data_IF_079347901845
#
_entry.id   IF_079347901845
#
_cell.length_a   1.000
_cell.length_b   1.000
_cell.length_c   1.000
_cell.angle_alpha   90.00
_cell.angle_beta   90.00
_cell.angle_gamma   90.00
#
_symmetry.space_group_name_H-M   'P 1'
#
loop_
_entity.id
_entity.type
_entity.pdbx_description
1 polymer ?
#
# COMPACT_ATOMS: atom_id res chain seq x y z
N UNK A 1 19.55 34.07 -24.40
CA UNK A 1 20.22 33.36 -25.68
C UNK A 1 19.76 31.49 -25.36
N UNK A 2 18.63 31.51 -25.79
CA UNK A 2 18.23 30.05 -25.90
C UNK A 2 19.14 28.98 -26.09
N UNK A 3 19.43 27.99 -25.82
CA UNK A 3 19.93 26.80 -26.35
C UNK A 3 18.98 25.73 -26.58
N UNK A 4 18.37 24.96 -27.17
CA UNK A 4 17.30 23.97 -27.53
C UNK A 4 18.01 22.58 -27.04
N UNK A 5 18.12 22.13 -25.74
CA UNK A 5 18.89 20.62 -26.13
C UNK A 5 17.96 19.74 -26.69
N UNK A 6 18.21 18.89 -27.70
CA UNK A 6 17.25 18.18 -28.02
C UNK A 6 17.08 16.87 -27.56
N UNK A 7 16.57 16.27 -26.76
CA UNK A 7 16.38 15.35 -26.21
C UNK A 7 16.50 14.05 -27.38
N UNK A 8 16.91 13.52 -27.75
CA UNK A 8 16.81 12.15 -28.29
C UNK A 8 16.00 11.14 -27.69
N UNK A 9 14.79 10.52 -27.76
CA UNK A 9 14.34 9.51 -27.19
C UNK A 9 14.59 8.26 -27.72
N UNK A 10 15.51 7.52 -27.72
CA UNK A 10 16.01 6.07 -28.12
C UNK A 10 15.21 5.21 -27.56
N UNK A 11 14.41 4.81 -27.39
CA UNK A 11 13.23 3.85 -27.23
C UNK A 11 13.54 2.53 -28.37
N UNK A 12 14.50 1.96 -27.98
CA UNK A 12 14.80 0.53 -28.74
C UNK A 12 13.55 -0.44 -28.78
N UNK A 13 12.83 -0.03 -29.65
CA UNK A 13 11.76 -0.84 -30.55
C UNK A 13 12.32 -2.26 -31.23
N UNK A 14 12.83 -3.32 -30.59
CA UNK A 14 13.09 -4.34 -31.21
C UNK A 14 12.34 -5.30 -30.30
N UNK A 15 11.04 -6.15 -31.00
CA UNK A 15 11.07 -6.92 -32.08
C UNK A 15 10.07 -6.54 -32.85
N UNK A 16 9.66 -6.51 -33.44
CA UNK A 16 8.52 -6.52 -34.85
C UNK A 16 8.70 -8.26 -35.54
N UNK A 17 8.61 -8.98 -35.34
CA UNK A 17 8.29 -10.08 -35.67
C UNK A 17 6.87 -9.91 -36.74
N UNK A 18 7.08 -9.37 -37.68
CA UNK A 18 5.51 -9.35 -38.56
C UNK A 18 5.11 -10.79 -38.93
N UNK A 19 5.13 -11.51 -38.92
CA UNK A 19 4.04 -12.43 -38.36
C UNK A 19 2.31 -12.34 -38.52
N UNK A 20 2.09 -12.59 -39.83
CA UNK A 20 0.58 -12.08 -40.31
C UNK A 20 -0.07 -12.99 -39.77
N UNK A 21 -0.83 -12.98 -38.96
CA UNK A 21 -1.58 -13.82 -37.73
C UNK A 21 -3.07 -13.57 -38.10
N UNK A 22 -3.74 -15.01 -38.46
CA UNK A 22 -4.81 -15.38 -39.39
C UNK A 22 -6.16 -14.59 -38.10
N UNK A 23 -7.37 -14.12 -38.82
CA UNK A 23 -8.56 -13.49 -38.20
C UNK A 23 -9.04 -14.55 -37.13
N UNK A 24 -8.12 -14.54 -36.15
CA UNK A 24 -8.47 -15.62 -34.91
C UNK A 24 -9.82 -14.27 -34.42
N UNK A 25 -10.92 -14.94 -33.45
CA UNK A 25 -12.05 -14.28 -32.94
C UNK A 25 -10.95 -13.61 -31.58
N UNK A 26 -11.01 -12.64 -31.21
CA UNK A 26 -10.17 -12.39 -29.80
C UNK A 26 -10.36 -12.88 -29.21
N UNK A 27 -9.36 -13.82 -28.31
CA UNK A 27 -9.41 -14.52 -27.10
C UNK A 27 -8.71 -14.39 -26.28
N UNK A 28 -8.44 -14.51 -25.02
CA UNK A 28 -7.56 -14.01 -24.04
C UNK A 28 -7.65 -15.15 -23.15
N UNK A 29 -8.26 -16.45 -22.91
CA UNK A 29 -7.94 -17.86 -22.57
C UNK A 29 -6.73 -18.18 -23.00
N UNK A 30 -5.98 -18.65 -21.73
CA UNK A 30 -4.97 -18.90 -21.85
C UNK A 30 -3.74 -18.06 -21.99
N UNK A 31 -3.72 -16.54 -21.59
CA UNK A 31 -2.80 -15.45 -21.47
C UNK A 31 -2.61 -15.51 -20.69
N UNK A 32 -1.10 -14.60 -20.08
CA UNK A 32 -0.81 -14.53 -18.83
C UNK A 32 -0.72 -12.91 -19.27
N UNK A 33 -0.41 -12.21 -17.86
CA UNK A 33 -0.12 -10.82 -18.09
C UNK A 33 0.60 -10.48 -16.85
N UNK A 34 1.31 -9.09 -16.88
CA UNK A 34 2.53 -8.47 -16.00
C UNK A 34 2.15 -6.80 -16.34
N UNK A 35 1.98 -6.53 -14.63
CA UNK A 35 2.81 -5.11 -15.10
C UNK A 35 3.51 -4.62 -13.47
N UNK A 36 4.01 -3.93 -14.04
CA UNK A 36 4.89 -2.89 -12.79
C UNK A 36 4.02 -1.41 -12.81
N UNK A 37 3.65 -0.58 -12.06
CA UNK A 37 3.16 0.80 -11.80
C UNK A 37 3.79 1.33 -10.67
N UNK A 38 2.97 2.09 -10.65
CA UNK A 38 3.21 3.45 -9.40
C UNK A 38 1.63 3.13 -8.55
N UNK A 39 1.42 3.71 -7.56
CA UNK A 39 0.49 3.81 -6.59
C UNK A 39 0.37 4.99 -6.08
N UNK A 40 -0.52 5.72 -5.58
CA UNK A 40 -0.98 6.49 -4.79
C UNK A 40 -2.19 6.04 -3.45
N UNK A 41 -1.58 6.02 -2.26
CA UNK A 41 -3.11 5.74 -1.37
C UNK A 41 -3.93 6.91 -0.87
N UNK A 42 -5.05 6.73 -0.17
CA UNK A 42 -5.48 7.71 1.08
C UNK A 42 -5.96 6.66 1.51
N UNK A 43 -6.19 6.91 3.19
CA UNK A 43 -6.20 6.52 4.44
C UNK A 43 -7.51 7.15 4.85
N UNK A 44 -8.56 5.89 4.89
CA UNK A 44 -9.86 6.19 6.12
C UNK A 44 -9.13 6.39 7.11
N UNK A 45 -9.75 7.47 8.22
CA UNK A 45 -9.58 7.21 10.12
C UNK A 45 -9.13 5.80 10.48
N UNK A 46 -8.41 5.54 11.70
CA UNK A 46 -8.27 4.49 11.76
C UNK A 46 -8.43 4.14 13.39
N UNK A 47 -8.77 3.23 13.88
CA UNK A 47 -8.55 2.69 15.59
C UNK A 47 -7.49 2.14 15.86
N UNK A 48 -6.84 2.43 16.39
CA UNK A 48 -5.28 1.49 17.02
C UNK A 48 -5.26 1.23 18.95
N UNK A 49 -5.66 -0.09 18.62
CA UNK A 49 -5.34 -0.48 20.00
C UNK A 49 -4.16 -1.35 20.13
N UNK A 50 -3.74 -0.53 21.12
CA UNK A 50 -2.23 -0.84 22.30
C UNK A 50 -2.23 -1.92 23.21
N UNK A 51 -1.74 -3.08 23.81
CA UNK A 51 -2.02 -3.79 24.62
C UNK A 51 -0.60 -4.11 25.09
N UNK A 52 0.02 -4.10 26.18
CA UNK A 52 0.98 -4.46 27.23
C UNK A 52 1.11 -5.02 28.69
N UNK A 53 1.88 -5.29 28.96
CA UNK A 53 2.36 -4.99 30.64
C UNK A 53 1.53 -3.17 31.22
N UNK A 54 0.87 -2.79 31.89
CA UNK A 54 0.43 -1.61 32.33
C UNK A 54 -0.26 -0.83 31.37
N UNK A 55 -0.56 -0.99 30.91
CA UNK A 55 -1.10 0.00 29.44
C UNK A 55 -2.28 -1.33 28.36
N UNK A 56 -3.46 -0.57 28.34
CA UNK A 56 -4.36 -1.19 27.47
C UNK A 56 -5.20 -0.27 26.84
N UNK A 57 -5.36 0.22 25.81
CA UNK A 57 -6.15 1.78 25.43
C UNK A 57 -5.92 1.71 24.07
N UNK A 58 -7.42 1.95 23.55
CA UNK A 58 -7.28 2.84 21.80
C UNK A 58 -7.40 4.16 21.53
N UNK A 59 -6.70 4.04 20.84
CA UNK A 59 -7.03 5.88 20.21
C UNK A 59 -7.78 5.11 19.23
N UNK A 60 -8.63 6.31 19.13
CA UNK A 60 -9.88 6.29 18.03
C UNK A 60 -9.39 7.46 16.96
N UNK A 61 -10.48 6.97 15.81
CA UNK A 61 -10.10 8.29 14.49
C UNK A 61 -9.00 8.95 14.40
N UNK A 62 -7.82 8.00 14.38
CA UNK A 62 -6.59 8.08 14.25
C UNK A 62 -6.30 8.50 12.57
N UNK A 63 -5.77 9.49 12.44
CA UNK A 63 -5.20 9.86 10.75
C UNK A 63 -3.79 10.00 10.51
N UNK A 64 -4.03 8.94 9.15
CA UNK A 64 -2.56 9.36 8.85
C UNK A 64 -2.99 9.69 7.24
N UNK A 65 -1.66 10.07 6.43
CA UNK A 65 -1.44 10.23 5.30
C UNK A 65 -0.77 9.13 4.42
N UNK A 66 -0.91 9.29 3.20
CA UNK A 66 0.42 8.95 2.26
C UNK A 66 1.90 9.39 2.12
N UNK A 67 3.03 9.05 1.78
CA UNK A 67 4.29 9.73 1.74
C UNK A 67 4.84 9.84 0.16
N UNK A 68 4.18 10.45 -0.58
CA UNK A 68 4.65 9.97 -2.50
C UNK A 68 5.79 11.08 -1.85
N UNK A 69 6.83 10.08 -3.31
CA UNK A 69 8.34 10.54 -3.35
C UNK A 69 7.59 12.09 -4.34
N UNK A 70 8.40 13.31 -4.41
CA UNK A 70 8.18 14.26 -5.51
C UNK A 70 8.67 13.77 -6.78
N UNK A 71 7.78 13.82 -7.81
CA UNK A 71 8.13 13.74 -9.29
C UNK A 71 9.32 13.80 -9.84
N UNK A 72 9.96 12.98 -10.11
CA UNK A 72 10.81 13.23 -10.73
C UNK A 72 11.53 11.93 -11.55
N UNK A 73 12.42 12.56 -12.86
CA UNK A 73 12.88 11.36 -13.90
C UNK A 73 13.75 10.45 -12.89
N UNK A 74 14.62 11.18 -11.70
CA UNK A 74 15.68 10.34 -11.02
C UNK A 74 15.08 9.20 -10.06
N UNK A 75 13.92 10.11 -9.90
CA UNK A 75 13.21 8.98 -8.63
C UNK A 75 12.38 7.77 -9.41
N UNK A 76 11.34 8.46 -10.53
CA UNK A 76 10.38 6.91 -11.09
C UNK A 76 11.36 6.16 -11.84
N UNK A 77 12.08 6.80 -12.92
CA UNK A 77 12.76 5.85 -13.69
C UNK A 77 14.16 5.47 -13.66
N UNK A 78 15.01 5.51 -12.45
CA UNK A 78 16.23 4.95 -12.08
C UNK A 78 15.48 3.54 -11.65
N UNK A 79 16.21 2.59 -12.57
CA UNK A 79 16.05 1.18 -12.36
C UNK A 79 17.12 1.12 -10.63
N UNK A 80 17.90 1.83 -10.42
CA UNK A 80 18.54 1.37 -8.80
C UNK A 80 17.53 2.03 -7.79
N UNK A 81 16.86 2.91 -8.24
CA UNK A 81 15.56 3.47 -7.16
C UNK A 81 14.21 3.06 -6.97
N UNK A 82 13.68 1.94 -8.12
CA UNK A 82 12.37 1.22 -8.65
C UNK A 82 11.65 0.93 -7.16
N UNK A 83 12.49 0.82 -6.16
CA UNK A 83 11.93 0.26 -5.13
C UNK A 83 11.55 1.78 -3.98
N UNK A 84 12.10 2.55 -4.54
CA UNK A 84 11.91 3.50 -3.56
C UNK A 84 10.39 4.51 -3.24
N UNK A 85 9.87 4.64 -4.58
CA UNK A 85 8.55 5.43 -5.08
C UNK A 85 7.40 4.02 -4.79
N UNK A 86 6.56 4.37 -3.67
CA UNK A 86 5.03 3.41 -4.05
C UNK A 86 5.09 3.04 -4.83
N UNK A 87 4.99 1.06 -5.53
CA UNK A 87 4.54 0.61 -6.22
C UNK A 87 3.71 -0.38 -6.42
N UNK A 88 2.98 -1.05 -7.48
CA UNK A 88 2.35 -2.70 -7.72
C UNK A 88 2.96 -2.90 -8.02
N UNK A 89 3.23 -3.98 -7.93
CA UNK A 89 3.66 -5.30 -9.45
C UNK A 89 1.99 -6.26 -9.12
N UNK A 90 1.77 -6.98 -10.77
CA UNK A 90 0.74 -8.04 -10.56
C UNK A 90 1.20 -8.62 -11.83
N UNK A 91 1.33 -10.55 -11.45
CA UNK A 91 0.74 -11.36 -12.88
C UNK A 91 -0.24 -12.05 -12.78
N UNK A 92 -1.07 -11.99 -13.86
CA UNK A 92 -2.22 -12.51 -14.47
C UNK A 92 -2.30 -13.47 -15.42
N UNK A 93 -3.37 -14.70 -14.93
CA UNK A 93 -3.97 -15.31 -15.83
C UNK A 93 -5.10 -15.73 -16.49
N UNK A 94 -5.34 -15.67 -17.57
CA UNK A 94 -7.04 -15.30 -17.79
C UNK A 94 -7.32 -16.89 -18.52
N UNK A 95 -7.98 -17.55 -17.23
CA UNK A 95 -8.57 -18.85 -17.27
C UNK A 95 -9.63 -18.72 -18.09
N UNK A 96 -10.54 -18.00 -19.02
CA UNK A 96 -11.33 -16.98 -19.77
C UNK A 96 -10.99 -16.32 -20.22
N UNK A 97 -11.98 -15.53 -21.57
CA UNK A 97 -12.05 -14.30 -22.07
C UNK A 97 -11.98 -13.03 -21.30
N UNK A 98 -12.87 -13.38 -20.18
CA UNK A 98 -13.06 -12.00 -19.36
C UNK A 98 -12.62 -11.95 -17.92
N UNK A 99 -12.53 -13.30 -17.32
CA UNK A 99 -11.89 -13.91 -16.23
C UNK A 99 -10.55 -14.42 -15.97
N UNK A 100 -9.54 -13.35 -15.34
CA UNK A 100 -8.37 -13.69 -14.60
C UNK A 100 -8.17 -14.03 -13.41
N UNK A 101 -7.38 -14.58 -12.48
CA UNK A 101 -6.95 -14.73 -11.59
C UNK A 101 -5.42 -14.14 -11.52
N UNK A 102 -5.21 -13.55 -10.43
CA UNK A 102 -3.68 -12.58 -10.62
C UNK A 102 -3.29 -12.98 -9.21
N UNK A 103 -1.74 -13.22 -8.57
CA UNK A 103 -1.07 -12.52 -7.66
C UNK A 103 -0.53 -11.03 -7.59
N UNK A 104 -0.07 -10.43 -6.71
CA UNK A 104 0.12 -9.17 -6.50
C UNK A 104 0.60 -8.52 -5.28
N UNK A 105 1.36 -7.67 -5.30
CA UNK A 105 2.00 -6.70 -4.24
C UNK A 105 1.21 -5.23 -4.61
N UNK A 106 1.48 -4.62 -3.82
CA UNK A 106 1.24 -2.98 -3.50
C UNK A 106 1.45 -2.45 -2.37
N UNK A 107 3.00 -1.85 -2.47
CA UNK A 107 3.43 -1.53 -1.64
C UNK A 107 3.13 0.24 -1.28
N UNK A 108 2.47 0.42 -0.39
CA UNK A 108 2.00 1.82 0.03
C UNK A 108 3.13 1.74 1.16
N UNK A 109 2.42 3.32 1.60
CA UNK A 109 2.98 3.61 2.95
C UNK A 109 2.27 4.40 3.66
N UNK A 110 2.23 4.34 5.31
CA UNK A 110 1.40 4.61 5.88
C UNK A 110 1.96 5.44 7.09
N UNK A 111 1.85 6.77 7.07
CA UNK A 111 2.48 7.76 8.26
C UNK A 111 1.75 8.19 8.92
N UNK A 112 1.04 8.14 9.97
CA UNK A 112 0.25 8.80 11.26
C UNK A 112 0.85 10.11 11.40
N UNK A 113 -0.04 11.11 11.43
CA UNK A 113 -0.25 12.67 11.28
C UNK A 113 0.36 12.45 12.73
N UNK A 114 1.43 13.52 13.13
CA UNK A 114 1.72 13.74 14.22
C UNK A 114 1.18 15.25 14.73
N UNK A 115 1.19 15.13 16.66
CA UNK A 115 0.67 16.04 17.44
C UNK A 115 -0.86 16.55 16.83
N UNK A 116 -1.85 15.44 16.78
CA UNK A 116 -3.36 14.79 16.20
C UNK A 116 -3.92 15.07 17.51
N UNK A 117 -5.04 15.66 17.32
CA UNK A 117 -6.28 15.67 18.26
C UNK A 117 -7.09 14.20 17.52
N UNK A 118 -7.55 13.38 18.32
CA UNK A 118 -8.08 12.20 18.67
C UNK A 118 -9.05 11.92 20.15
N UNK A 119 -9.23 10.77 20.11
CA UNK A 119 -9.90 9.97 21.18
C UNK A 119 -9.37 9.20 22.00
N UNK A 120 -9.33 9.07 23.40
CA UNK A 120 -8.84 7.59 24.10
C UNK A 120 -9.71 6.79 24.67
N UNK A 121 -9.24 5.85 24.81
CA UNK A 121 -9.94 4.62 26.06
C UNK A 121 -9.04 3.75 26.26
N UNK A 122 -9.53 3.49 27.80
CA UNK A 122 -8.21 2.31 28.15
C UNK A 122 -7.95 2.77 29.53
N UNK A 123 -6.48 2.42 29.72
CA UNK A 123 -5.76 2.61 30.69
C UNK A 123 -4.23 2.51 30.56
N UNK A 124 -3.71 3.48 31.44
CA UNK A 124 -2.42 3.81 31.22
C UNK A 124 -1.51 3.48 32.38
N UNK A 125 -0.80 2.92 33.28
CA UNK A 125 -0.22 3.46 34.19
C UNK A 125 1.01 3.68 34.59
N UNK A 126 1.67 4.55 35.59
CA UNK A 126 2.76 5.37 35.81
C UNK A 126 4.09 4.91 35.11
N UNK A 127 3.98 3.84 35.55
CA UNK A 127 5.29 2.63 35.11
C UNK A 127 4.75 1.83 34.11
N UNK A 128 5.33 1.18 32.82
CA UNK A 128 4.73 0.45 31.65
C UNK A 128 5.86 -0.43 31.17
N UNK A 129 5.44 -1.17 30.43
CA UNK A 129 6.10 -2.72 30.19
C UNK A 129 7.20 -2.88 31.01
N UNK A 130 8.55 -4.18 30.31
CA UNK A 130 9.21 -4.38 31.43
C UNK A 130 10.51 -5.03 30.11
N UNK A 131 11.53 -4.10 30.56
CA UNK A 131 11.79 -2.75 31.79
C UNK A 131 10.99 -1.75 31.81
N UNK A 132 10.71 -1.46 32.49
CA UNK A 132 9.86 0.10 32.84
C UNK A 132 10.37 1.07 31.93
N UNK A 133 8.68 1.50 31.60
CA UNK A 133 9.05 2.90 31.36
C UNK A 133 8.39 3.93 31.89
N UNK A 134 8.69 4.77 32.44
CA UNK A 134 8.40 5.73 33.47
C UNK A 134 7.63 7.05 32.65
N UNK A 135 6.22 6.17 32.56
CA UNK A 135 5.46 7.30 31.71
C UNK A 135 4.88 8.44 32.11
N UNK A 136 4.84 8.51 33.39
CA UNK A 136 4.55 9.61 34.44
C UNK A 136 5.76 10.96 33.91
N UNK A 137 7.15 10.49 34.29
CA UNK A 137 8.28 11.18 34.37
C UNK A 137 8.31 11.81 32.97
N UNK A 138 7.82 11.03 31.58
CA UNK A 138 7.50 11.34 29.82
C UNK A 138 6.37 12.41 29.94
N UNK A 139 5.13 12.54 30.41
CA UNK A 139 3.88 13.30 30.59
C UNK A 139 2.93 12.26 32.01
N UNK A 140 2.69 13.32 32.87
CA UNK A 140 1.60 12.98 33.71
C UNK A 140 0.46 12.87 33.43
N UNK A 141 -0.38 13.43 32.21
CA UNK A 141 -1.27 13.69 31.67
C UNK A 141 -1.81 12.33 30.78
N UNK A 142 -0.27 11.41 30.32
CA UNK A 142 -0.46 10.26 29.70
C UNK A 142 -1.12 9.51 30.72
N UNK A 143 -1.32 9.27 31.89
CA UNK A 143 -1.35 8.30 33.33
C UNK A 143 -2.91 8.04 33.56
N UNK A 144 -3.49 7.24 33.69
CA UNK A 144 -4.82 7.12 34.41
C UNK A 144 -5.92 5.96 33.48
N UNK A 145 -7.37 6.38 33.60
CA UNK A 145 -8.41 5.35 32.92
C UNK A 145 -8.81 6.74 32.21
N UNK A 146 -9.03 6.34 31.23
CA UNK A 146 -9.89 7.09 29.86
C UNK A 146 -10.98 6.34 29.33
N UNK A 147 -12.39 6.97 29.26
CA UNK A 147 -13.55 6.65 28.33
C UNK A 147 -13.65 7.54 27.84
N UNK A 148 -13.38 7.32 26.21
CA UNK A 148 -13.33 8.37 25.35
C UNK A 148 -13.17 9.82 25.00
N UNK A 149 -12.20 9.57 25.97
CA UNK A 149 -11.70 11.06 26.41
C UNK A 149 -10.95 12.17 25.29
N UNK A 150 -11.13 13.38 24.63
CA UNK A 150 -10.63 13.86 23.99
C UNK A 150 -8.70 13.54 24.05
N UNK A 151 -8.02 13.69 24.01
CA UNK A 151 -6.56 13.57 23.47
C UNK A 151 -5.96 14.01 22.24
N UNK A 152 -4.41 14.48 22.59
CA UNK A 152 -4.01 14.91 21.96
C UNK A 152 -2.76 13.79 21.62
N UNK A 153 -2.47 13.34 20.33
CA UNK A 153 -1.33 12.06 20.19
C UNK A 153 -0.15 13.02 19.82
N UNK A 154 0.46 13.31 21.07
CA UNK A 154 2.33 14.25 21.00
C UNK A 154 2.84 13.08 20.67
N UNK A 155 4.31 13.34 19.86
CA UNK A 155 5.26 12.95 19.25
C UNK A 155 6.06 12.21 20.51
N UNK A 156 5.89 12.92 21.67
CA UNK A 156 6.61 11.62 23.18
C UNK A 156 5.29 10.47 23.45
N UNK A 157 4.32 10.65 22.45
CA UNK A 157 3.12 9.40 23.17
C UNK A 157 3.55 8.42 22.21
N UNK A 158 3.24 8.59 20.72
CA UNK A 158 3.24 7.70 19.64
C UNK A 158 3.86 8.57 18.39
N UNK A 159 4.79 7.97 17.62
CA UNK A 159 5.13 7.81 16.26
C UNK A 159 4.73 6.48 15.91
N UNK A 160 4.12 6.62 14.43
CA UNK A 160 3.72 5.41 14.01
C UNK A 160 3.59 5.52 12.13
N UNK A 161 4.50 4.74 11.76
CA UNK A 161 4.94 4.27 10.39
C UNK A 161 4.62 3.33 9.76
N UNK A 162 4.25 3.04 8.58
CA UNK A 162 4.76 1.59 7.81
C UNK A 162 5.66 2.42 6.50
N UNK A 163 6.86 3.24 6.78
CA UNK A 163 7.20 4.04 5.32
C UNK A 163 8.32 2.95 4.93
N UNK A 164 8.89 2.21 5.03
CA UNK A 164 9.39 1.32 4.60
C UNK A 164 8.80 0.23 3.81
N UNK A 165 7.61 0.33 3.81
CA UNK A 165 6.56 -0.73 2.87
C UNK A 165 5.23 -1.41 3.80
N UNK A 166 4.26 -0.47 3.54
CA UNK A 166 3.11 -1.08 3.76
C UNK A 166 2.55 -2.26 2.63
N UNK A 167 3.10 -3.41 2.50
CA UNK A 167 2.78 -4.31 1.60
C UNK A 167 1.86 -4.86 1.74
N UNK A 168 0.56 -4.92 0.88
CA UNK A 168 0.01 -5.88 0.97
C UNK A 168 0.07 -6.77 -0.65
N UNK A 169 0.12 -8.23 -0.10
CA UNK A 169 0.79 -9.21 -0.77
C UNK A 169 -1.02 -10.08 -1.03
N UNK A 170 -1.35 -10.16 -2.41
CA UNK A 170 -3.07 -10.38 -2.60
C UNK A 170 -3.06 -11.38 -3.92
N UNK A 171 -4.46 -12.06 -3.90
CA UNK A 171 -4.57 -12.46 -4.68
C UNK A 171 -6.01 -12.01 -5.36
N UNK A 172 -6.47 -11.86 -6.35
CA UNK A 172 -7.21 -11.43 -7.21
C UNK A 172 -8.06 -12.18 -7.97
N UNK A 173 -9.45 -11.87 -8.04
CA UNK A 173 -10.17 -12.46 -9.16
C UNK A 173 -10.85 -11.30 -9.86
N UNK A 174 -10.65 -10.82 -11.04
CA UNK A 174 -10.94 -9.93 -12.05
C UNK A 174 -11.69 -10.41 -13.42
N UNK A 175 -13.00 -9.73 -13.39
CA UNK A 175 -13.22 -9.80 -14.75
C UNK A 175 -13.27 -8.71 -15.75
N UNK A 176 -12.83 -8.59 -16.77
CA UNK A 176 -12.50 -7.65 -17.75
C UNK A 176 -13.86 -7.85 -18.80
N UNK A 177 -14.34 -6.55 -19.67
CA UNK A 177 -15.23 -6.39 -20.19
C UNK A 177 -14.56 -5.44 -21.39
N UNK A 178 -14.79 -5.75 -22.53
CA UNK A 178 -14.53 -5.32 -23.93
C UNK A 178 -15.34 -4.30 -23.97
N UNK A 179 -15.14 -2.81 -23.82
CA UNK A 179 -16.27 -1.41 -23.83
C UNK A 179 -16.07 -0.78 -25.11
N UNK A 180 -14.57 -1.23 -25.80
CA UNK A 180 -14.19 -0.22 -26.94
C UNK A 180 -13.31 -1.37 -27.95
N UNK A 181 -13.54 -1.01 -29.34
CA UNK A 181 -12.36 -2.13 -30.12
C UNK A 181 -12.06 -0.43 -31.52
N UNK A 182 -10.97 -0.53 -31.64
CA UNK A 182 -10.42 0.44 -32.93
C UNK A 182 -10.64 -0.73 -34.13
N UNK A 183 -10.71 -0.69 -35.12
CA UNK A 183 -11.42 -0.98 -37.07
C UNK A 183 -9.75 -1.97 -37.04
N UNK A 184 -9.14 -1.81 -36.73
CA UNK A 184 -7.59 -2.42 -36.74
C UNK A 184 -7.75 -3.77 -36.06
N UNK A 185 -8.62 -3.67 -34.90
CA UNK A 185 -8.84 -4.99 -34.19
C UNK A 185 -7.11 -5.26 -33.17
N UNK A 186 -6.85 -4.33 -33.21
CA UNK A 186 -5.23 -4.50 -31.74
C UNK A 186 -5.72 -3.67 -30.74
N UNK A 187 -6.17 -2.12 -30.82
CA UNK A 187 -6.21 -1.60 -29.71
C UNK A 187 -7.57 -1.34 -29.40
N UNK A 188 -7.75 -1.54 -27.91
CA UNK A 188 -9.23 -1.90 -27.32
C UNK A 188 -9.33 -0.98 -26.12
N UNK A 189 -10.24 -1.15 -25.71
CA UNK A 189 -10.30 -0.28 -23.73
C UNK A 189 -11.29 -1.29 -23.20
N UNK A 190 -10.76 -2.31 -22.06
CA UNK A 190 -11.40 -3.01 -21.37
C UNK A 190 -11.82 -2.00 -19.89
N UNK A 191 -13.10 -1.90 -19.18
CA UNK A 191 -13.61 -1.92 -17.82
C UNK A 191 -13.01 -3.74 -17.61
N UNK A 192 -12.58 -3.01 -16.40
CA UNK A 192 -12.42 -4.09 -15.08
C UNK A 192 -13.22 -4.06 -13.84
N UNK A 193 -13.20 -4.69 -13.06
CA UNK A 193 -13.70 -5.27 -12.04
C UNK A 193 -13.11 -6.59 -11.56
N UNK A 194 -12.96 -6.36 -9.54
CA UNK A 194 -12.35 -7.37 -9.46
C UNK A 194 -12.40 -7.30 -7.43
N UNK A 195 -12.00 -8.21 -7.15
CA UNK A 195 -12.09 -8.66 -5.61
C UNK A 195 -10.52 -9.41 -5.67
N UNK A 196 -10.02 -9.00 -4.32
CA UNK A 196 -9.19 -9.08 -3.86
C UNK A 196 -8.93 -9.68 -2.18
N UNK A 197 -8.01 -10.65 -1.84
CA UNK A 197 -7.66 -10.87 -0.72
C UNK A 197 -6.35 -11.54 -0.42
N UNK A 198 -5.44 -10.78 0.80
CA UNK A 198 -4.47 -11.59 0.69
C UNK A 198 -3.55 -10.68 2.47
N UNK A 199 -2.10 -10.82 2.48
CA UNK A 199 -1.40 -10.60 3.77
C UNK A 199 -0.60 -9.33 3.75
N UNK A 200 -0.73 -8.62 5.32
CA UNK A 200 -0.06 -7.47 5.02
C UNK A 200 1.13 -7.79 5.90
N UNK A 201 2.19 -7.00 4.93
CA UNK A 201 3.87 -7.60 5.37
C UNK A 201 4.36 -6.18 5.44
N UNK A 202 4.08 -5.16 6.54
CA UNK A 202 4.55 -4.18 7.03
C UNK A 202 5.96 -4.31 7.13
N UNK A 203 6.84 -3.19 7.18
CA UNK A 203 7.78 -2.62 8.09
C UNK A 203 7.45 -1.82 8.97
N UNK A 204 7.39 -1.56 10.05
CA UNK A 204 6.78 -0.48 10.75
C UNK A 204 7.93 -0.04 12.00
N UNK A 205 7.90 1.36 11.60
CA UNK A 205 8.94 2.32 12.69
C UNK A 205 7.73 2.51 13.90
N UNK A 206 7.49 2.53 14.89
CA UNK A 206 6.97 2.47 15.72
C UNK A 206 7.39 3.30 16.84
N UNK A 207 7.35 4.09 17.66
CA UNK A 207 7.55 4.30 19.09
C UNK A 207 6.32 4.80 19.85
N UNK A 208 6.36 4.10 20.89
CA UNK A 208 5.49 4.20 22.24
C UNK A 208 6.06 4.99 23.17
N UNK A 209 5.51 5.59 23.77
CA UNK A 209 6.04 6.64 24.90
C UNK A 209 7.89 6.94 24.46
N UNK A 210 7.71 7.47 23.86
CA UNK A 210 9.21 7.13 23.44
C UNK A 210 10.20 6.50 23.28
N UNK A 211 9.75 5.08 23.52
CA UNK A 211 10.33 3.30 22.93
C UNK A 211 10.20 3.27 21.63
N UNK A 212 10.73 2.78 20.36
CA UNK A 212 10.78 1.69 19.68
C UNK A 212 12.15 2.10 19.34
N UNK A 213 11.59 1.60 17.86
CA UNK A 213 12.96 1.21 16.44
C UNK A 213 11.84 1.05 15.07
N UNK A 214 12.49 1.18 14.15
CA UNK A 214 12.32 0.92 12.95
C UNK A 214 12.19 -0.62 12.59
N UNK A 215 11.32 -1.26 12.78
CA UNK A 215 11.16 -2.74 13.01
C UNK A 215 11.61 -3.90 11.51
N UNK A 216 11.31 -4.79 11.86
CA UNK A 216 11.49 -5.82 10.41
C UNK A 216 10.46 -6.22 9.73
N UNK A 217 10.44 -6.47 8.56
CA UNK A 217 9.06 -7.34 8.04
C UNK A 217 8.49 -7.86 8.51
N UNK A 218 7.15 -8.71 8.87
CA UNK A 218 6.51 -9.38 9.48
C UNK A 218 5.33 -9.85 8.77
N UNK A 219 4.44 -11.04 9.02
CA UNK A 219 3.13 -11.38 8.69
C UNK A 219 2.26 -10.32 9.73
N UNK A 220 1.87 -9.06 9.64
CA UNK A 220 0.87 -8.40 10.29
C UNK A 220 -0.87 -8.43 10.77
N UNK A 221 -1.28 -8.78 9.45
CA UNK A 221 -2.24 -9.02 9.28
C UNK A 221 -2.89 -9.43 8.00
N UNK A 222 -4.44 -8.96 7.54
CA UNK A 222 -4.83 -9.63 6.33
C UNK A 222 -5.92 -8.76 5.82
N UNK A 223 -6.09 -8.39 4.82
CA UNK A 223 -6.51 -7.41 3.79
C UNK A 223 -7.75 -7.65 2.89
N UNK A 224 -9.20 -7.32 2.84
CA UNK A 224 -9.95 -7.61 1.75
C UNK A 224 -9.80 -6.11 0.84
N UNK A 225 -10.12 -6.12 -0.50
CA UNK A 225 -10.43 -5.27 -1.70
C UNK A 225 -11.48 -5.50 -2.51
N UNK A 226 -11.32 -4.44 -3.24
CA UNK A 226 -12.48 -4.76 -4.59
C UNK A 226 -11.85 -3.30 -5.16
N UNK A 227 -11.75 -3.69 -6.83
CA UNK A 227 -11.28 -2.79 -7.54
C UNK A 227 -11.98 -2.55 -9.08
N UNK A 228 -12.23 -0.90 -9.73
CA UNK A 228 -12.53 -1.09 -10.71
C UNK A 228 -11.05 -0.51 -11.64
N UNK A 229 -11.55 -0.37 -12.76
CA UNK A 229 -10.43 0.16 -13.85
C UNK A 229 -10.57 0.26 -14.99
N UNK A 230 -9.71 0.48 -16.18
CA UNK A 230 -9.74 0.52 -17.63
C UNK A 230 -8.18 0.49 -17.83
N UNK A 231 -7.84 -0.92 -18.67
CA UNK A 231 -7.61 -0.82 -19.67
C UNK A 231 -7.48 -0.81 -20.90
N UNK A 232 -6.05 -0.40 -21.16
CA UNK A 232 -6.14 0.03 -22.96
C UNK A 232 -5.08 -0.75 -23.38
N UNK A 233 -5.23 -1.47 -24.33
CA UNK A 233 -4.24 -2.22 -25.12
C UNK A 233 -3.63 -1.35 -25.78
N UNK A 234 -2.33 -1.23 -26.35
CA UNK A 234 -1.54 -0.72 -28.00
C UNK A 234 -1.49 -1.68 -28.67
N UNK A 235 -0.67 -2.68 -28.04
CA UNK A 235 -0.96 -3.88 -28.71
C UNK A 235 -1.28 -4.89 -28.89
N UNK A 236 -0.76 -5.53 -29.15
CA UNK A 236 -1.18 -7.58 -28.59
C UNK A 236 -0.39 -7.94 -27.47
N UNK A 237 0.66 -7.06 -27.26
CA UNK A 237 1.19 -7.45 -25.91
C UNK A 237 1.44 -6.07 -25.40
N UNK A 238 1.07 -5.14 -25.60
CA UNK A 238 1.27 -4.40 -24.44
C UNK A 238 -0.12 -3.70 -24.23
N UNK A 239 -0.14 -3.15 -22.73
CA UNK A 239 -1.40 -1.99 -22.17
C UNK A 239 -0.59 -1.41 -21.45
N UNK A 240 -1.96 0.01 -20.85
CA UNK A 240 -1.33 0.71 -19.67
C UNK A 240 -3.14 0.05 -19.28
N UNK A 241 -2.73 0.36 -17.86
CA UNK A 241 -3.70 -0.20 -16.93
C UNK A 241 -3.78 1.04 -15.87
N UNK A 242 -4.99 1.51 -15.46
CA UNK A 242 -5.26 2.16 -14.56
C UNK A 242 -6.47 1.57 -13.29
N UNK A 243 -6.34 1.81 -11.98
CA UNK A 243 -6.97 0.83 -11.24
C UNK A 243 -7.61 1.65 -10.21
N UNK A 244 -8.72 2.06 -10.04
CA UNK A 244 -9.11 2.09 -8.46
C UNK A 244 -9.74 1.10 -7.23
N UNK A 245 -8.57 1.52 -6.62
CA UNK A 245 -9.11 -0.06 -5.44
C UNK A 245 -9.24 0.97 -4.12
N UNK A 246 -10.22 0.19 -3.61
CA UNK A 246 -10.77 0.59 -2.30
C UNK A 246 -11.12 -1.19 -1.34
N UNK A 247 -10.98 -0.84 -0.24
CA UNK A 247 -10.74 -2.10 1.08
C UNK A 247 -10.82 -1.80 2.16
N UNK A 248 -10.45 -2.85 3.06
CA UNK A 248 -10.03 -2.65 4.50
C UNK A 248 -8.97 -3.71 5.09
N UNK A 249 -7.97 -3.24 5.98
CA UNK A 249 -7.20 -4.11 6.58
C UNK A 249 -7.20 -3.82 7.91
N UNK A 250 -6.70 -5.41 8.33
CA UNK A 250 -6.89 -5.62 9.99
C UNK A 250 -5.17 -6.15 10.19
N UNK A 251 -4.30 -5.28 10.93
CA UNK A 251 -3.45 -5.66 11.78
C UNK A 251 -3.37 -6.08 13.17
N UNK A 252 -3.47 -7.46 13.31
CA UNK A 252 -3.28 -7.74 14.82
C UNK A 252 -1.98 -8.27 15.29
N UNK A 253 -0.75 -7.72 14.25
CA UNK A 253 0.38 -8.19 15.07
C UNK A 253 1.42 -7.40 14.53
N UNK A 254 1.69 -5.89 15.16
CA UNK A 254 2.46 -5.08 14.87
C UNK A 254 3.50 -5.13 15.74
N UNK A 255 4.72 -5.06 15.32
CA UNK A 255 5.83 -4.95 16.25
C UNK A 255 5.69 -2.76 16.36
N UNK A 256 6.12 -2.87 18.24
CA UNK A 256 5.94 -1.45 18.46
C UNK A 256 7.40 -1.23 18.97
N UNK A 257 7.71 -1.10 20.41
CA UNK A 257 8.38 -0.97 21.07
C UNK A 257 9.85 -1.61 20.67
N UNK A 258 9.99 -3.00 20.08
CA UNK A 258 10.85 -3.79 19.44
C UNK A 258 11.98 -4.29 20.55
N UNK A 259 10.49 -4.78 21.63
CA UNK A 259 10.76 -5.77 23.24
C UNK A 259 10.76 -6.77 22.51
N UNK A 260 10.35 -7.35 21.73
CA UNK A 260 9.83 -8.63 21.24
C UNK A 260 9.79 -9.52 21.93
N UNK A 261 10.68 -10.11 22.74
CA UNK A 261 11.66 -10.84 23.39
C UNK A 261 10.52 -10.95 24.99
N UNK A 262 9.85 -9.48 25.31
CA UNK A 262 9.66 -9.14 26.80
C UNK A 262 8.10 -8.45 26.45
N UNK A 263 7.72 -8.29 25.65
CA UNK A 263 6.02 -7.53 25.46
C UNK A 263 5.43 -8.20 24.18
#
# INVERSE_FOLDING_TARGET
>A
MQKPLLLIFLFNLLIFSGLAQDKKPYSRKGEHYFFWGWNRSEYAKSDISFKGIGYDFTLHDVVANDLPIPLSVAEYLDITRISIPQYNFRYGYFFNDHWAISIGSDHMKYVMVDEQSASITGHISAKDSNPSIDVNAINPAYVGDFDHKPFVIAKDFLTYEHTDGFNYLHIELDRYDRIWKAKNNIQGVDWLVGLGAGALIPRSDVKLFTVGQNNHFNFAGYGLSAKTGLRFDLSRRLFLQTDLMGGFVRLSNVHTTGRNDID
#
